data_IF_056014815667
#
_entry.id   IF_056014815667
#
_cell.length_a   1.000
_cell.length_b   1.000
_cell.length_c   1.000
_cell.angle_alpha   90.00
_cell.angle_beta   90.00
_cell.angle_gamma   90.00
#
_symmetry.space_group_name_H-M   'P 1'
#
loop_
_entity.id
_entity.type
_entity.pdbx_description
1 polymer ?
#
# COMPACT_ATOMS: atom_id res chain seq x y z
N UNK A 1 -22.16 -7.17 2.68
CA UNK A 1 -20.58 -6.43 3.45
C UNK A 1 -19.53 -6.44 1.93
N UNK A 2 -19.67 -5.00 1.49
CA UNK A 2 -18.93 -4.72 0.53
C UNK A 2 -17.16 -5.27 0.42
N UNK A 3 -16.42 -4.88 -0.94
CA UNK A 3 -14.94 -4.90 -0.83
C UNK A 3 -14.60 -3.64 -0.71
N UNK A 4 -13.47 -3.73 0.42
CA UNK A 4 -12.66 -2.21 0.24
C UNK A 4 -11.62 -2.46 0.00
N UNK A 5 -10.66 -1.58 -0.89
CA UNK A 5 -9.31 -1.62 -1.48
C UNK A 5 -8.51 -0.44 -0.97
N UNK A 6 -7.48 -0.64 -0.76
CA UNK A 6 -5.87 0.40 -0.36
C UNK A 6 -5.33 -0.19 -1.45
N UNK A 7 -4.71 1.24 -1.87
CA UNK A 7 -3.89 1.87 -3.02
C UNK A 7 -1.99 1.97 -2.25
N UNK A 8 -1.20 1.18 -2.13
CA UNK A 8 -0.21 2.14 -1.64
C UNK A 8 0.51 2.56 -2.79
N UNK A 9 0.88 3.33 -3.27
CA UNK A 9 1.52 4.57 -4.00
C UNK A 9 3.14 4.62 -3.45
N UNK A 10 4.55 4.73 -4.75
CA UNK A 10 5.62 4.53 -4.20
C UNK A 10 6.22 5.51 -5.69
N UNK A 11 6.82 6.41 -5.03
CA UNK A 11 8.14 7.34 -6.13
C UNK A 11 9.36 7.39 -5.66
N UNK A 12 9.98 7.22 -6.83
CA UNK A 12 11.77 7.39 -6.52
C UNK A 12 11.95 8.73 -6.12
N UNK A 13 10.86 9.41 -6.34
CA UNK A 13 11.39 10.96 -6.15
C UNK A 13 10.53 11.39 -4.44
N UNK A 14 11.25 11.89 -3.49
CA UNK A 14 10.37 12.49 -2.41
C UNK A 14 9.54 13.76 -2.51
N UNK A 15 9.59 14.17 -4.09
CA UNK A 15 9.17 15.60 -3.97
C UNK A 15 8.33 15.39 -4.71
N UNK A 16 7.85 14.36 -5.61
CA UNK A 16 7.13 13.97 -6.89
C UNK A 16 5.69 13.38 -6.68
N UNK A 17 4.52 14.73 -6.12
CA UNK A 17 3.79 13.95 -5.70
C UNK A 17 2.56 13.02 -6.61
N UNK A 18 1.81 12.56 -6.74
CA UNK A 18 0.58 12.10 -7.14
C UNK A 18 -0.30 12.96 -6.93
N UNK A 19 -1.32 13.21 -8.10
CA UNK A 19 -2.27 14.57 -8.18
C UNK A 19 -3.48 13.50 -7.98
N UNK A 20 -4.02 12.63 -8.67
CA UNK A 20 -5.30 11.94 -8.96
C UNK A 20 -5.15 10.31 -8.70
N UNK A 21 -5.98 9.32 -8.33
CA UNK A 21 -6.62 7.91 -8.23
C UNK A 21 -8.09 8.37 -8.68
N UNK A 22 -7.75 7.39 -10.12
CA UNK A 22 -8.98 6.86 -11.15
C UNK A 22 -9.37 5.88 -10.78
N UNK A 23 -10.51 4.94 -11.21
CA UNK A 23 -10.96 3.62 -11.81
C UNK A 23 -11.98 3.63 -12.90
N UNK A 24 -11.87 2.41 -13.86
CA UNK A 24 -12.81 2.25 -15.00
C UNK A 24 -13.78 2.51 -14.44
N UNK A 25 -14.44 2.02 -13.10
CA UNK A 25 -15.93 1.98 -12.46
C UNK A 25 -16.38 3.45 -12.03
N UNK A 26 -14.89 4.53 -11.78
CA UNK A 26 -15.90 5.73 -11.80
C UNK A 26 -15.76 5.93 -9.72
N UNK A 27 -15.46 4.95 -9.28
CA UNK A 27 -15.46 4.88 -8.07
C UNK A 27 -14.54 6.49 -7.65
N UNK A 28 -14.99 6.84 -6.42
CA UNK A 28 -13.80 7.77 -5.44
C UNK A 28 -13.02 7.07 -4.93
N UNK A 29 -11.41 7.27 -4.67
CA UNK A 29 -10.86 7.12 -3.90
C UNK A 29 -9.88 8.44 -2.91
N UNK A 30 -10.03 8.04 -1.90
CA UNK A 30 -9.92 9.14 -0.50
C UNK A 30 -8.35 8.86 -0.47
N UNK A 31 -7.16 9.73 -0.78
CA UNK A 31 -6.07 9.95 0.19
C UNK A 31 -6.15 9.68 1.33
N UNK A 32 -5.44 9.41 2.05
CA UNK A 32 -5.36 8.89 3.21
C UNK A 32 -4.31 9.81 4.09
N UNK A 33 -3.31 9.13 3.23
CA UNK A 33 -1.85 9.91 4.30
C UNK A 33 -0.74 9.71 3.27
N UNK A 34 0.62 10.18 3.46
CA UNK A 34 1.42 10.46 2.73
C UNK A 34 2.87 10.60 3.36
N UNK A 35 3.95 10.79 3.29
CA UNK A 35 5.18 10.99 3.33
C UNK A 35 6.16 10.83 2.17
N UNK A 36 7.51 11.46 2.08
CA UNK A 36 7.20 12.42 3.10
C UNK A 36 6.55 13.84 3.21
N UNK A 37 6.36 14.33 4.55
CA UNK A 37 5.55 15.87 4.56
C UNK A 37 6.54 17.09 3.80
N UNK A 38 7.76 16.98 3.42
CA UNK A 38 8.43 18.40 3.04
C UNK A 38 10.12 17.87 2.73
N UNK A 39 10.33 18.67 1.77
CA UNK A 39 12.06 18.29 1.78
C UNK A 39 11.90 17.26 0.24
N UNK A 40 13.01 17.00 -0.38
CA UNK A 40 13.39 16.18 -1.47
C UNK A 40 14.53 15.02 -1.49
N UNK A 41 14.80 14.43 0.14
CA UNK A 41 15.50 13.64 0.33
C UNK A 41 14.50 12.31 0.96
N UNK A 42 14.98 11.18 -0.17
CA UNK A 42 14.14 10.48 0.28
C UNK A 42 13.56 9.36 -0.68
N UNK A 43 12.18 8.72 -0.17
CA UNK A 43 11.23 8.08 -1.11
C UNK A 43 9.50 8.44 -0.80
N UNK A 44 9.21 8.88 -1.98
CA UNK A 44 7.64 9.71 -1.57
C UNK A 44 6.95 8.26 -1.50
N UNK A 45 5.67 7.85 -0.50
CA UNK A 45 4.98 6.68 -0.18
C UNK A 45 3.46 7.77 -0.11
N UNK A 46 2.81 6.95 -0.64
CA UNK A 46 0.84 7.65 -0.72
C UNK A 46 0.18 6.33 -0.47
N UNK A 47 -1.04 6.57 1.16
CA UNK A 47 -1.91 5.68 1.25
C UNK A 47 -3.16 6.01 0.53
N UNK A 48 -4.17 5.23 -0.47
CA UNK A 48 -5.14 6.04 -0.91
C UNK A 48 -6.25 4.56 -0.08
N UNK A 49 -7.80 4.83 -0.36
CA UNK A 49 -8.60 3.57 0.29
C UNK A 49 -9.52 3.46 -0.89
N UNK A 50 -10.57 2.68 -1.04
CA UNK A 50 -11.57 2.89 -2.23
C UNK A 50 -12.69 1.91 -1.12
N UNK A 51 -13.99 2.65 -1.20
CA UNK A 51 -15.23 1.74 -1.37
C UNK A 51 -15.81 1.39 -2.31
N UNK A 52 -15.67 0.81 -3.53
CA UNK A 52 -16.44 1.01 -4.26
C UNK A 52 -18.03 0.54 -4.69
N UNK A 53 -18.43 1.49 -5.43
CA UNK A 53 -20.13 1.38 -5.66
C UNK A 53 -20.29 1.11 -6.57
N UNK A 54 -19.16 0.89 -7.82
CA UNK A 54 -19.00 -0.07 -9.06
C UNK A 54 -18.10 -1.34 -9.45
N UNK A 55 -18.40 -1.85 -9.89
CA UNK A 55 -17.33 -2.82 -10.82
C UNK A 55 -15.92 -1.72 -10.96
N UNK A 56 -14.80 -2.62 -11.38
CA UNK A 56 -13.76 -2.08 -11.54
C UNK A 56 -12.76 -3.09 -12.44
N UNK A 57 -11.86 -2.58 -13.35
CA UNK A 57 -11.21 -3.29 -14.32
C UNK A 57 -9.63 -2.98 -13.78
N UNK A 58 -9.57 -1.55 -13.70
CA UNK A 58 -8.32 -0.73 -13.37
C UNK A 58 -7.79 0.32 -12.71
N UNK A 59 -7.20 0.59 -11.78
CA UNK A 59 -6.80 1.56 -11.51
C UNK A 59 -5.77 2.47 -11.83
N UNK A 60 -5.41 3.57 -11.93
CA UNK A 60 -4.61 4.87 -12.64
C UNK A 60 -4.15 5.81 -11.40
N UNK A 61 -3.05 5.87 -11.29
CA UNK A 61 -2.76 7.28 -10.62
C UNK A 61 -1.45 8.03 -11.75
N UNK A 62 -2.23 9.07 -11.88
CA UNK A 62 -2.19 10.36 -12.21
C UNK A 62 -0.24 10.70 -10.92
N UNK A 63 0.47 11.64 -11.72
CA UNK A 63 1.74 11.92 -10.88
C UNK A 63 2.27 13.32 -11.63
N UNK A 64 2.53 14.42 -10.70
CA UNK A 64 3.91 15.02 -11.29
C UNK A 64 5.36 14.99 -11.59
N UNK A 65 6.46 15.35 -12.42
CA UNK A 65 7.60 15.01 -11.88
C UNK A 65 8.26 14.22 -12.75
N UNK A 66 9.32 13.81 -12.89
CA UNK A 66 10.35 12.72 -14.00
C UNK A 66 10.41 11.08 -13.25
N UNK A 67 10.09 10.92 -11.92
CA UNK A 67 10.66 9.52 -11.44
C UNK A 67 9.66 8.98 -11.72
N UNK A 68 10.09 7.60 -11.88
CA UNK A 68 9.55 6.66 -11.87
C UNK A 68 8.26 6.11 -10.68
N UNK A 69 6.42 6.02 -10.91
CA UNK A 69 5.33 5.66 -10.62
C UNK A 69 5.61 4.16 -9.79
N UNK A 70 5.10 3.48 -8.95
CA UNK A 70 4.76 1.80 -8.84
C UNK A 70 3.65 2.43 -7.66
N UNK A 71 3.33 0.59 -7.84
CA UNK A 71 1.60 1.13 -7.03
C UNK A 71 1.56 -0.40 -7.01
N UNK A 72 0.56 -0.88 -5.66
CA UNK A 72 0.49 -1.59 -4.82
C UNK A 72 -0.95 -1.78 -4.39
N UNK A 73 -2.02 -2.37 -5.08
CA UNK A 73 -3.29 -2.11 -4.94
C UNK A 73 -4.07 -3.46 -3.77
N UNK A 74 -4.39 -3.50 -2.73
CA UNK A 74 -4.98 -4.49 -2.14
C UNK A 74 -6.33 -4.25 -1.63
N UNK A 75 -6.78 -5.57 -2.10
CA UNK A 75 -8.11 -6.03 -1.92
C UNK A 75 -8.20 -6.53 -0.29
N UNK A 76 -9.29 -5.85 0.74
CA UNK A 76 -9.72 -6.36 2.07
C UNK A 76 -11.03 -6.89 1.99
N UNK A 77 -11.18 -8.32 1.74
CA UNK A 77 -12.34 -8.83 1.47
C UNK A 77 -13.18 -8.52 3.17
N UNK A 78 -14.21 -8.03 3.20
CA UNK A 78 -14.92 -8.09 4.65
C UNK A 78 -15.07 -6.79 5.13
N UNK A 79 -14.40 -5.92 4.88
CA UNK A 79 -13.56 -4.77 5.55
C UNK A 79 -15.12 -3.72 5.52
N UNK A 80 -15.67 -2.93 6.36
CA UNK A 80 -16.49 -1.64 6.73
C UNK A 80 -16.19 -0.77 6.03
N UNK A 81 -15.01 -0.57 5.38
CA UNK A 81 -14.38 0.66 4.79
C UNK A 81 -13.81 1.95 5.70
N UNK A 82 -14.42 1.98 7.10
CA UNK A 82 -13.92 2.70 7.97
C UNK A 82 -12.48 2.28 8.53
N UNK A 83 -11.79 3.83 8.29
CA UNK A 83 -10.08 3.57 8.72
C UNK A 83 -10.43 4.54 10.00
N UNK A 84 -9.91 3.32 10.91
CA UNK A 84 -9.51 3.76 12.35
C UNK A 84 -8.21 4.43 12.59
N UNK A 85 -7.49 4.27 12.03
CA UNK A 85 -6.11 5.16 11.93
C UNK A 85 -5.00 4.81 11.19
N UNK A 86 -4.69 5.96 10.62
CA UNK A 86 -3.57 5.66 9.53
C UNK A 86 -2.43 6.92 9.60
N UNK A 87 -1.26 6.34 9.15
CA UNK A 87 -0.04 7.29 8.98
C UNK A 87 1.14 6.69 8.53
N UNK A 88 1.35 7.89 7.94
CA UNK A 88 3.05 7.81 6.82
C UNK A 88 3.62 8.77 7.57
N UNK A 89 4.86 7.94 7.38
CA UNK A 89 6.35 8.94 8.41
C UNK A 89 7.43 8.31 6.98
N UNK A 90 8.76 9.57 7.44
CA UNK A 90 9.86 9.51 6.31
C UNK A 90 11.03 8.78 7.52
N UNK A 91 11.72 8.08 7.18
CA UNK A 91 12.77 7.79 7.99
C UNK A 91 14.65 8.12 7.46
N UNK A 92 15.04 8.71 8.16
CA UNK A 92 16.36 8.72 7.45
C UNK A 92 17.44 7.57 7.69
N UNK A 93 18.67 7.88 6.50
CA UNK A 93 19.27 6.58 6.26
C UNK A 93 19.80 5.99 7.38
N UNK A 94 18.97 4.66 7.12
CA UNK A 94 19.25 3.29 8.14
C UNK A 94 19.09 2.25 7.67
N UNK A 95 19.53 1.53 8.13
CA UNK A 95 19.16 -0.12 7.82
C UNK A 95 18.18 -0.58 8.63
N UNK A 96 17.90 -0.34 9.81
CA UNK A 96 16.70 -0.80 11.10
C UNK A 96 16.28 0.53 11.35
N UNK A 97 15.30 1.22 10.73
CA UNK A 97 14.85 2.50 11.22
C UNK A 97 13.87 2.21 11.82
N UNK A 98 13.48 3.47 13.10
CA UNK A 98 12.03 3.12 14.08
C UNK A 98 11.11 2.73 13.34
N UNK A 99 10.10 2.23 13.76
CA UNK A 99 8.98 1.46 13.25
C UNK A 99 8.00 2.57 13.22
N UNK A 100 6.69 3.14 12.41
CA UNK A 100 5.86 3.61 12.12
C UNK A 100 4.86 2.78 13.28
N UNK A 101 4.41 3.68 14.41
CA UNK A 101 3.32 2.54 14.83
C UNK A 101 2.38 3.32 14.97
N UNK A 102 0.94 3.00 15.21
CA UNK A 102 -0.58 3.51 15.22
C UNK A 102 -1.16 2.52 16.47
N UNK A 103 -2.51 2.84 16.93
CA UNK A 103 -2.94 2.19 18.13
C UNK A 103 -3.94 2.24 17.54
N UNK A 104 -4.64 1.27 17.12
CA UNK A 104 -6.11 0.84 16.74
C UNK A 104 -7.28 1.03 17.80
N UNK A 105 -7.90 1.49 17.77
CA UNK A 105 -8.95 2.04 18.72
C UNK A 105 -10.06 1.10 18.92
N UNK A 106 -10.03 -0.16 17.74
CA UNK A 106 -11.02 -1.18 17.81
C UNK A 106 -10.75 -2.54 17.77
N UNK A 107 -10.89 -3.48 18.42
CA UNK A 107 -10.34 -5.22 18.03
C UNK A 107 -10.23 -5.93 16.93
N UNK A 108 -11.42 -5.60 16.31
CA UNK A 108 -11.53 -6.29 14.61
C UNK A 108 -11.58 -5.59 14.24
N UNK A 109 -9.74 -5.34 13.97
CA UNK A 109 -8.66 -4.65 12.70
C UNK A 109 -8.03 -5.43 12.57
N UNK A 110 -8.15 -5.12 10.96
CA UNK A 110 -6.67 -5.39 9.92
C UNK A 110 -5.79 -4.26 9.64
N UNK A 111 -4.33 -4.60 10.24
CA UNK A 111 -3.51 -3.55 10.12
C UNK A 111 -2.84 -3.41 8.73
N UNK A 112 -2.34 -2.77 7.90
CA UNK A 112 -1.75 -3.20 6.61
C UNK A 112 -0.62 -1.87 6.90
N UNK A 113 0.76 -2.39 6.60
CA UNK A 113 1.55 -1.43 6.52
C UNK A 113 2.31 -1.68 5.10
N UNK A 114 2.94 -0.86 5.38
CA UNK A 114 3.78 -0.71 3.65
C UNK A 114 5.43 0.14 4.02
N UNK A 115 6.22 -0.52 3.24
CA UNK A 115 7.69 0.78 2.55
C UNK A 115 7.98 0.78 1.36
N UNK A 116 8.69 2.02 1.33
CA UNK A 116 9.75 2.10 0.00
C UNK A 116 10.96 2.47 0.63
N UNK A 117 11.94 1.70 0.45
CA UNK A 117 13.58 1.68 1.02
C UNK A 117 14.64 1.96 -0.33
N UNK A 118 15.81 2.72 -0.20
CA UNK A 118 16.79 2.58 -1.21
C UNK A 118 18.14 2.19 -1.25
N UNK A 119 18.69 1.38 -1.96
CA UNK A 119 18.38 1.05 -3.05
C UNK A 119 17.58 -0.47 -3.08
N UNK A 120 16.66 -0.93 -2.30
CA UNK A 120 16.38 -2.26 -1.71
C UNK A 120 15.21 -2.57 -2.84
N UNK A 121 15.59 -3.87 -3.24
CA UNK A 121 14.32 -4.51 -3.93
C UNK A 121 13.08 -4.69 -2.65
N UNK A 122 11.89 -5.11 -3.31
CA UNK A 122 10.65 -5.08 -2.12
C UNK A 122 11.49 -6.92 -1.31
N UNK A 123 12.25 -7.72 -2.43
CA UNK A 123 12.89 -9.12 -1.72
C UNK A 123 13.81 -9.07 -0.35
N UNK A 124 14.69 -7.59 -0.46
CA UNK A 124 15.25 -7.51 0.24
C UNK A 124 15.02 -6.51 1.62
N UNK A 125 13.90 -6.80 1.49
CA UNK A 125 13.41 -5.86 2.57
C UNK A 125 12.95 -7.09 4.06
N UNK A 126 12.63 -6.95 5.00
CA UNK A 126 12.55 -8.12 5.91
C UNK A 126 11.75 -7.67 6.78
N UNK A 127 10.20 -7.58 6.84
CA UNK A 127 9.55 -7.20 8.16
C UNK A 127 9.99 -7.87 9.52
N UNK A 128 9.61 -7.28 10.59
CA UNK A 128 9.74 -8.21 12.14
C UNK A 128 8.95 -9.32 11.90
N UNK A 129 8.77 -10.31 13.00
CA UNK A 129 8.11 -11.62 12.87
C UNK A 129 6.39 -10.69 13.41
N UNK A 130 5.54 -12.11 12.94
CA UNK A 130 4.00 -11.65 13.69
C UNK A 130 3.57 -11.02 12.47
N UNK A 131 3.76 -11.02 11.18
CA UNK A 131 3.29 -9.57 10.41
C UNK A 131 3.45 -10.93 8.94
N UNK A 132 2.20 -10.96 8.01
CA UNK A 132 1.76 -11.90 6.65
C UNK A 132 2.34 -10.79 5.52
N UNK A 133 3.71 -11.19 5.41
CA UNK A 133 4.20 -10.56 3.59
C UNK A 133 3.07 -10.64 2.23
N UNK A 134 2.73 -9.79 1.84
CA UNK A 134 2.06 -9.76 0.43
C UNK A 134 3.19 -9.77 -0.27
N UNK A 135 2.93 -10.65 -1.73
CA UNK A 135 3.89 -10.51 -3.20
C UNK A 135 3.39 -9.26 -3.70
N UNK A 136 4.62 -8.95 -4.01
CA UNK A 136 4.53 -6.94 -4.45
C UNK A 136 5.92 -7.12 -5.89
N UNK A 137 5.79 -6.33 -6.54
CA UNK A 137 6.67 -6.02 -7.64
C UNK A 137 8.07 -6.20 -7.43
N UNK A 138 9.19 -6.28 -7.85
CA UNK A 138 10.34 -6.00 -7.12
C UNK A 138 10.98 -4.80 -7.05
N UNK A 139 10.53 -4.03 -7.85
CA UNK A 139 11.12 -2.47 -7.46
C UNK A 139 10.25 -1.78 -6.28
N UNK A 140 8.71 -2.12 -6.28
CA UNK A 140 7.52 -2.01 -5.64
C UNK A 140 7.42 -1.83 -4.07
N UNK A 141 6.83 -1.21 -3.17
CA UNK A 141 6.52 -0.98 -1.81
C UNK A 141 6.56 -2.53 -1.53
N UNK A 142 7.69 -2.66 -0.20
CA UNK A 142 6.96 -4.04 0.63
C UNK A 142 5.83 -3.98 1.56
N UNK A 143 5.19 -4.82 1.53
CA UNK A 143 3.65 -5.01 1.63
C UNK A 143 3.62 -5.90 2.87
N UNK A 144 3.46 -5.54 3.93
CA UNK A 144 2.70 -6.33 5.38
C UNK A 144 0.89 -6.43 5.99
N UNK A 145 0.45 -7.35 6.33
CA UNK A 145 -0.86 -7.40 7.27
C UNK A 145 -0.69 -8.09 8.56
N UNK A 146 -1.54 -7.49 9.58
CA UNK A 146 -1.41 -8.20 10.41
C UNK A 146 -3.35 -8.20 10.81
N UNK A 147 -4.15 -9.21 11.38
CA UNK A 147 -5.05 -9.39 11.43
C UNK A 147 -5.19 -9.23 13.16
N UNK A 148 -6.79 -8.27 13.84
CA UNK A 148 -6.86 -8.51 14.98
C UNK A 148 -5.99 -8.43 16.18
N UNK A 149 -4.95 -7.68 15.75
CA UNK A 149 -4.11 -6.95 16.85
C UNK A 149 -5.27 -5.80 17.88
N UNK A 150 -4.91 -6.19 19.08
CA UNK A 150 -5.38 -5.83 20.22
C UNK A 150 -5.52 -4.15 20.09
N UNK A 151 -7.20 -3.71 20.53
CA UNK A 151 -7.66 -2.35 20.42
C UNK A 151 -6.42 -1.61 21.65
N UNK A 152 -6.06 -0.28 21.84
CA UNK A 152 -5.46 0.80 22.90
C UNK A 152 -3.73 0.11 22.51
N UNK A 153 -3.53 -1.00 21.96
CA UNK A 153 -2.11 -1.38 22.00
C UNK A 153 -1.15 -0.84 20.95
N UNK A 154 0.02 0.05 20.78
CA UNK A 154 0.71 0.07 20.01
C UNK A 154 1.16 -1.22 18.58
N UNK A 155 1.02 -0.91 17.57
CA UNK A 155 1.40 -1.73 16.63
C UNK A 155 2.17 -0.93 15.38
N UNK A 156 3.09 -1.12 15.38
CA UNK A 156 4.73 -1.36 13.91
C UNK A 156 4.75 -1.98 13.86
N UNK A 157 5.47 -2.06 12.06
CA UNK A 157 6.47 -3.08 11.63
C UNK A 157 8.07 -2.60 12.03
N UNK A 158 8.77 -3.70 12.41
CA UNK A 158 10.31 -2.93 12.66
C UNK A 158 10.76 -3.99 10.87
N UNK A 159 11.02 -2.77 10.32
CA UNK A 159 11.94 -2.82 8.47
C UNK A 159 13.02 -3.21 9.10
N UNK A 160 13.81 -4.56 8.35
CA UNK A 160 15.10 -4.57 8.21
C UNK A 160 15.80 -4.69 6.59
N UNK A 161 16.62 -3.89 5.98
CA UNK A 161 16.76 -3.30 4.56
C UNK A 161 18.61 -3.62 4.46
N UNK A 162 18.56 -4.15 3.48
CA UNK A 162 20.18 -4.30 3.40
C UNK A 162 21.34 -3.25 3.39
N UNK A 163 20.60 -2.03 2.99
CA UNK A 163 20.76 -0.30 2.81
C UNK A 163 19.94 0.42 2.61
N UNK A 164 19.93 1.54 3.40
CA UNK A 164 18.77 2.24 3.10
C UNK A 164 19.05 4.16 3.02
N UNK A 165 19.06 4.62 2.05
CA UNK A 165 19.47 6.12 1.51
C UNK A 165 18.07 6.52 1.83
N UNK A 166 17.35 6.38 3.36
CA UNK A 166 16.09 6.97 3.41
C UNK A 166 14.79 5.89 2.85
N UNK A 167 13.90 6.07 3.64
CA UNK A 167 12.42 5.13 3.45
C UNK A 167 11.26 5.68 3.68
N UNK A 168 10.20 5.68 3.16
CA UNK A 168 8.80 6.19 3.30
C UNK A 168 7.89 5.05 4.10
N UNK A 169 6.97 5.23 4.96
CA UNK A 169 6.56 3.95 5.33
C UNK A 169 5.08 4.89 5.62
N UNK A 170 4.23 3.55 5.24
CA UNK A 170 2.52 3.81 5.82
C UNK A 170 1.98 2.81 6.59
N UNK A 171 1.48 3.06 7.11
CA UNK A 171 0.63 2.02 7.88
C UNK A 171 -1.23 2.50 8.32
N UNK A 172 -1.71 1.48 8.17
CA UNK A 172 -3.35 1.70 8.26
C UNK A 172 -4.07 0.67 8.76
N UNK A 173 -4.82 1.06 9.80
CA UNK A 173 -5.67 0.09 10.93
C UNK A 173 -7.48 0.39 9.97
N UNK A 174 -8.18 -0.41 9.38
CA UNK A 174 -9.60 -0.90 8.71
C UNK A 174 -10.06 -1.40 9.88
N UNK A 175 -11.42 -0.84 10.05
CA UNK A 175 -12.04 -2.03 10.71
C UNK A 175 -12.75 -3.20 9.75
N UNK A 176 -12.26 -4.05 10.32
CA UNK A 176 -13.06 -5.79 9.70
C UNK A 176 -14.54 -5.59 10.18
N UNK A 177 -15.44 -5.71 9.26
CA UNK A 177 -17.04 -6.79 9.87
C UNK A 177 -16.80 -7.73 10.11
N UNK A 178 -17.81 -8.50 9.90
CA UNK A 178 -17.95 -9.80 10.78
C UNK A 178 -17.09 -10.91 9.85
N UNK A 179 -16.44 -11.34 10.20
CA UNK A 179 -15.14 -12.28 9.89
C UNK A 179 -15.58 -12.93 8.91
N UNK A 180 -14.94 -12.84 7.57
CA UNK A 180 -15.44 -13.91 6.86
C UNK A 180 -15.17 -15.38 7.18
N UNK A 181 -15.37 -16.27 7.19
CA UNK A 181 -15.12 -18.24 7.64
C UNK A 181 -13.86 -18.56 7.37
N UNK A 182 -13.61 -17.63 6.38
CA UNK A 182 -11.70 -18.28 5.46
C UNK A 182 -11.05 -16.94 6.15
N UNK A 183 -10.15 -16.80 6.76
CA UNK A 183 -8.97 -15.07 6.63
C UNK A 183 -9.09 -14.64 5.60
N UNK A 184 -8.80 -13.21 5.83
CA UNK A 184 -9.43 -12.17 4.50
C UNK A 184 -7.32 -13.06 3.44
N UNK A 185 -7.40 -13.37 2.38
CA UNK A 185 -6.64 -13.39 1.58
C UNK A 185 -6.94 -12.04 1.02
N UNK A 186 -5.63 -11.25 1.10
CA UNK A 186 -5.46 -9.87 1.24
C UNK A 186 -4.92 -9.91 -0.62
N UNK A 187 -5.74 -9.67 -1.48
CA UNK A 187 -5.15 -9.78 -2.66
C UNK A 187 -4.34 -8.96 -3.45
N UNK A 188 -3.11 -8.59 -3.78
CA UNK A 188 -2.27 -7.21 -4.41
C UNK A 188 -2.55 -7.62 -5.60
N UNK A 189 -2.90 -6.38 -6.59
CA UNK A 189 -2.11 -6.00 -7.83
C UNK A 189 -1.28 -4.99 -8.04
N UNK A 190 -0.35 -5.11 -8.90
CA UNK A 190 1.16 -4.51 -9.17
C UNK A 190 0.79 -3.28 -10.24
N UNK A 191 1.33 -2.49 -10.24
CA UNK A 191 1.53 -1.51 -11.82
C UNK A 191 2.96 -1.28 -11.66
N UNK A 192 3.15 -1.33 -12.96
CA UNK A 192 4.76 -0.71 -13.63
C UNK A 192 4.77 -0.31 -14.88
N UNK A 193 5.09 1.20 -15.55
CA UNK A 193 5.54 1.40 -16.30
C UNK A 193 5.92 2.69 -16.42
N UNK A 194 6.85 3.18 -16.72
CA UNK A 194 7.75 4.19 -16.86
C UNK A 194 7.07 5.45 -17.14
N UNK A 195 5.89 5.57 -17.52
CA UNK A 195 5.28 6.57 -17.93
C UNK A 195 3.57 6.70 -17.62
N UNK A 196 3.26 5.99 -16.99
CA UNK A 196 1.75 5.62 -16.22
C UNK A 196 1.80 4.48 -15.08
N UNK A 197 1.50 5.23 -14.13
CA UNK A 197 0.96 4.17 -12.52
C UNK A 197 -0.22 4.01 -12.93
N UNK A 198 -0.43 3.32 -14.12
CA UNK A 198 -1.80 1.98 -14.32
C UNK A 198 -1.12 0.94 -13.51
N UNK A 199 -1.93 0.65 -12.59
CA UNK A 199 -1.92 -0.83 -11.72
C UNK A 199 -3.11 -1.66 -12.66
N UNK A 200 -2.91 -2.66 -13.21
CA UNK A 200 -3.16 -3.50 -14.60
C UNK A 200 -3.43 -4.83 -13.84
N UNK A 201 -4.92 -4.85 -13.46
CA UNK A 201 -5.00 -6.29 -13.02
C UNK A 201 -6.60 -6.40 -13.42
N UNK A 202 -6.79 -7.57 -14.24
CA UNK A 202 -8.65 -7.45 -14.69
C UNK A 202 -9.05 -8.48 -12.85
N UNK A 203 -9.98 -7.83 -12.59
CA UNK A 203 -10.93 -8.68 -12.04
C UNK A 203 -12.32 -8.67 -12.67
N UNK A 204 -12.28 -10.19 -13.51
CA UNK A 204 -13.72 -10.82 -14.48
C UNK A 204 -15.06 -11.57 -12.71
N UNK A 205 -14.51 -11.57 -11.71
CA UNK A 205 -15.41 -12.00 -11.08
C UNK A 205 -15.78 -13.09 -10.36
N UNK A 206 -14.38 -14.05 -10.73
CA UNK A 206 -13.77 -15.29 -9.85
C UNK A 206 -12.46 -16.02 -10.24
N UNK A 207 -11.70 -15.56 -10.63
CA UNK A 207 -10.26 -16.09 -10.63
C UNK A 207 -9.16 -15.18 -11.59
N UNK A 208 -7.65 -15.13 -11.18
CA UNK A 208 -6.56 -14.53 -11.33
C UNK A 208 -5.90 -14.93 -12.43
N UNK A 209 -6.05 -14.09 -13.63
CA UNK A 209 -4.76 -13.90 -14.60
C UNK A 209 -3.66 -13.10 -14.57
N UNK A 210 -2.17 -13.32 -14.37
CA UNK A 210 -1.46 -12.40 -14.25
C UNK A 210 -0.60 -12.31 -15.63
N UNK A 211 -0.67 -10.64 -16.21
CA UNK A 211 0.09 -10.13 -17.22
C UNK A 211 1.09 -10.07 -17.04
N UNK A 212 2.01 -10.70 -17.57
CA UNK A 212 3.42 -10.37 -17.87
C UNK A 212 3.96 -9.94 -19.37
N UNK A 213 3.70 -8.50 -19.47
CA UNK A 213 4.30 -7.41 -20.47
C UNK A 213 3.09 -7.15 -20.74
N UNK A 214 3.23 -5.74 -20.94
CA UNK A 214 2.39 -4.73 -21.70
C UNK A 214 3.13 -3.49 -22.82
N UNK A 215 3.30 -4.62 -24.06
CA UNK A 215 3.98 -3.37 -25.01
C UNK A 215 3.25 -2.05 -25.35
N UNK A 216 3.82 -1.01 -25.38
CA UNK A 216 3.49 0.30 -25.67
C UNK A 216 3.88 0.64 -27.15
N UNK A 217 3.04 0.56 -27.84
CA UNK A 217 3.24 1.07 -29.24
C UNK A 217 2.93 2.79 -29.42
#
# INVERSE_FOLDING_TARGET
MGNHYVLVLARYSASDPYTTVTDDGGNTWTRRDFAPKSGSAGRRIELWTCSPTAPFTGVSAAFTGSGSALGALVRVPGASGVVDVVLADHRSSSATPASVDITPTEADTLVLAAVQANPNLASTITPGSGWISLVTDVNGPSLVFQIGPPAGVPIGVDWNFGSAAGSGHVIIALQQGAAPPTGPACTVWVGGAEATASVEGVWDGQQVVSITSLEVT
#
